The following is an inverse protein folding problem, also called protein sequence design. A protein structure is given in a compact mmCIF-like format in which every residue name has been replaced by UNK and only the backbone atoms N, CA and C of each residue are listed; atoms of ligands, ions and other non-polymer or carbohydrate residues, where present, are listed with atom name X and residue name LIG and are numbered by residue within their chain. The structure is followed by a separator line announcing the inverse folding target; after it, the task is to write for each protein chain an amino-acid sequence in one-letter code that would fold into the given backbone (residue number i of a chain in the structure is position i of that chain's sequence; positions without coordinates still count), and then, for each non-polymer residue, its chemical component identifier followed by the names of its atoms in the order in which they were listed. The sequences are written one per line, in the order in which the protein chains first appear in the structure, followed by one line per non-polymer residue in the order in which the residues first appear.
data_IF_382983825728
#
_entry.id   IF_382983825728
#
_cell.length_a   1.000
_cell.length_b   1.000
_cell.length_c   1.000
_cell.angle_alpha   90.00
_cell.angle_beta   90.00
_cell.angle_gamma   90.00
#
_symmetry.space_group_name_H-M   'P 1'
#
loop_
_entity.id
_entity.type
_entity.pdbx_description
1 polymer ?
#
# COMPACT_ATOMS: atom_id res chain seq x y z
N UNK A 1 -5.79 -74.83 13.97
CA UNK A 1 -6.34 -73.55 15.00
C UNK A 1 -5.59 -72.36 15.04
N UNK A 2 -3.75 -73.12 15.37
CA UNK A 2 -2.45 -72.54 15.64
C UNK A 2 -2.39 -71.50 14.53
N UNK A 3 -2.64 -71.92 12.96
CA UNK A 3 -2.64 -71.06 12.15
C UNK A 3 -3.49 -69.83 11.56
N UNK A 4 -4.77 -70.30 11.73
CA UNK A 4 -5.77 -69.09 12.01
C UNK A 4 -5.51 -68.07 13.44
N UNK A 5 -4.67 -68.47 14.44
CA UNK A 5 -4.41 -67.41 15.30
C UNK A 5 -2.67 -66.86 14.68
N UNK A 6 -2.34 -67.32 14.43
CA UNK A 6 -1.03 -66.81 13.65
C UNK A 6 -1.03 -65.66 12.62
N UNK A 7 -2.00 -65.99 11.66
CA UNK A 7 -3.16 -65.21 10.68
C UNK A 7 -3.86 -64.13 11.16
N UNK A 8 -4.28 -63.98 11.79
CA UNK A 8 -5.25 -62.89 12.82
C UNK A 8 -4.23 -61.78 13.84
N UNK A 9 -3.36 -62.46 14.75
CA UNK A 9 -1.94 -61.40 15.38
C UNK A 9 -0.97 -60.59 13.91
N UNK A 10 -1.11 -61.06 12.85
CA UNK A 10 -0.30 -60.70 12.01
C UNK A 10 -1.18 -59.25 11.63
N UNK A 11 -2.68 -59.78 11.17
CA UNK A 11 -3.26 -58.93 10.36
C UNK A 11 -3.16 -57.30 11.57
N UNK A 12 -3.58 -58.22 12.51
CA UNK A 12 -3.86 -56.48 13.76
C UNK A 12 -2.33 -55.96 14.16
N UNK A 13 -1.03 -56.67 14.17
CA UNK A 13 0.13 -55.78 14.10
C UNK A 13 0.54 -54.92 12.87
N UNK A 14 -0.22 -55.53 11.85
CA UNK A 14 -0.32 -54.42 10.38
C UNK A 14 -0.86 -53.29 10.65
N UNK A 15 -2.34 -53.68 11.34
CA UNK A 15 -3.26 -52.28 11.24
C UNK A 15 -2.39 -51.72 12.34
N UNK A 16 -2.07 -52.06 13.62
CA UNK A 16 -1.48 -51.04 14.28
C UNK A 16 -0.44 -50.24 13.82
N UNK A 17 0.49 -51.07 12.96
CA UNK A 17 1.59 -49.99 12.48
C UNK A 17 1.18 -49.00 11.22
N UNK A 18 -0.25 -49.56 10.53
CA UNK A 18 -0.33 -47.94 9.86
C UNK A 18 -1.33 -47.21 10.41
N UNK A 19 -2.21 -47.61 11.45
CA UNK A 19 -2.01 -46.47 12.10
C UNK A 19 -1.30 -45.70 13.11
N UNK A 20 -0.23 -46.02 13.57
CA UNK A 20 1.13 -45.63 14.06
C UNK A 20 1.35 -44.32 13.11
N UNK A 21 1.75 -45.00 11.63
CA UNK A 21 2.00 -44.21 10.52
C UNK A 21 1.42 -42.81 10.05
N UNK A 22 0.15 -43.32 10.04
CA UNK A 22 -1.30 -42.39 9.86
C UNK A 22 -0.93 -41.12 10.85
N UNK A 23 -0.84 -41.54 12.14
CA UNK A 23 -0.56 -40.51 13.22
C UNK A 23 0.53 -39.82 12.90
N UNK A 24 1.63 -40.52 12.72
CA UNK A 24 3.00 -40.06 12.85
C UNK A 24 2.94 -38.59 11.50
N UNK A 25 2.28 -38.84 10.39
CA UNK A 25 2.37 -38.48 9.69
C UNK A 25 1.18 -37.45 9.72
N UNK A 26 0.71 -37.29 10.09
CA UNK A 26 -0.59 -36.25 10.27
C UNK A 26 0.09 -35.55 11.38
N UNK A 27 0.52 -35.73 12.51
CA UNK A 27 1.59 -34.64 13.27
C UNK A 27 2.66 -34.17 12.72
N UNK A 28 3.03 -34.75 11.89
CA UNK A 28 4.51 -34.25 11.26
C UNK A 28 3.76 -33.27 10.10
N UNK A 29 2.75 -33.20 9.29
CA UNK A 29 2.23 -32.35 8.79
C UNK A 29 1.56 -31.26 9.38
N UNK A 30 1.16 -31.50 10.85
CA UNK A 30 0.30 -30.25 11.57
C UNK A 30 1.51 -29.71 12.46
N UNK A 31 2.88 -30.01 12.77
CA UNK A 31 4.00 -29.49 12.97
C UNK A 31 4.57 -28.45 11.90
N UNK A 32 4.85 -28.97 10.32
CA UNK A 32 5.07 -28.01 9.21
C UNK A 32 4.11 -26.63 9.28
N UNK A 33 2.60 -27.25 9.05
CA UNK A 33 1.90 -25.97 9.27
C UNK A 33 2.07 -25.25 10.62
N UNK A 34 1.89 -25.83 11.25
CA UNK A 34 1.94 -24.68 12.61
C UNK A 34 3.02 -23.50 12.55
N UNK A 35 4.70 -24.73 12.10
CA UNK A 35 5.97 -23.58 12.14
C UNK A 35 5.87 -22.44 11.15
N UNK A 36 5.07 -22.84 9.53
CA UNK A 36 4.65 -22.06 8.46
C UNK A 36 3.81 -20.68 9.21
N UNK A 37 2.58 -21.28 9.90
CA UNK A 37 1.92 -20.18 10.21
C UNK A 37 2.31 -19.20 11.19
N UNK A 38 3.06 -19.44 12.19
CA UNK A 38 3.83 -18.90 13.33
C UNK A 38 4.90 -17.74 12.28
N UNK A 39 6.05 -18.51 11.68
CA UNK A 39 6.52 -17.40 10.75
C UNK A 39 5.99 -16.57 9.88
N UNK A 40 4.61 -16.16 9.57
CA UNK A 40 4.14 -15.65 9.18
C UNK A 40 3.64 -14.93 10.23
N UNK A 41 3.46 -15.44 11.03
CA UNK A 41 2.46 -14.14 12.06
C UNK A 41 4.01 -13.84 12.71
N UNK A 42 4.90 -14.16 13.15
CA UNK A 42 6.20 -13.50 13.15
C UNK A 42 7.05 -12.43 11.86
N UNK A 43 6.45 -12.71 11.23
CA UNK A 43 6.86 -11.33 9.92
C UNK A 43 6.04 -10.67 10.08
N UNK A 44 4.31 -10.95 10.38
CA UNK A 44 3.39 -9.78 9.85
C UNK A 44 3.55 -8.54 11.40
N UNK A 45 4.03 -9.34 12.70
CA UNK A 45 4.44 -8.49 13.56
C UNK A 45 5.55 -7.67 13.73
N UNK A 46 6.41 -7.95 13.16
CA UNK A 46 7.78 -7.43 12.70
C UNK A 46 7.46 -6.51 12.10
N UNK A 47 6.83 -6.56 10.32
CA UNK A 47 6.61 -5.69 9.48
C UNK A 47 5.41 -4.33 10.28
N UNK A 48 4.76 -5.10 10.87
CA UNK A 48 3.85 -3.96 11.46
C UNK A 48 4.26 -3.23 12.62
N UNK A 49 5.51 -3.46 13.59
CA UNK A 49 6.30 -2.70 14.70
C UNK A 49 7.25 -1.86 13.83
N UNK A 50 7.81 -2.51 12.60
CA UNK A 50 8.77 -1.43 11.19
C UNK A 50 7.67 -0.11 11.12
N UNK A 51 6.51 -0.69 10.56
CA UNK A 51 5.54 0.49 10.10
C UNK A 51 4.92 1.51 11.02
N UNK A 52 5.07 0.96 12.51
CA UNK A 52 4.54 2.43 13.83
C UNK A 52 6.08 2.71 13.68
N UNK A 53 7.23 2.27 14.02
CA UNK A 53 8.35 3.01 14.54
C UNK A 53 8.35 4.14 13.24
N UNK A 54 8.04 4.00 11.51
CA UNK A 54 8.25 4.49 10.44
C UNK A 54 7.36 5.95 10.90
N UNK A 55 6.32 5.41 10.95
CA UNK A 55 5.37 6.50 11.37
C UNK A 55 5.36 7.51 12.19
N UNK A 56 5.75 6.71 13.15
CA UNK A 56 6.26 7.85 14.78
C UNK A 56 7.30 8.79 13.99
N UNK A 57 8.07 8.48 12.90
CA UNK A 57 9.39 9.57 12.85
C UNK A 57 8.96 10.57 11.65
N UNK A 58 8.05 9.74 10.67
CA UNK A 58 7.43 10.64 9.67
C UNK A 58 6.37 11.37 10.43
N UNK A 59 5.43 11.62 11.30
CA UNK A 59 4.72 12.31 12.46
C UNK A 59 5.81 13.12 12.55
N UNK A 60 6.66 12.72 13.04
CA UNK A 60 7.43 13.75 14.61
C UNK A 60 8.02 15.29 13.45
N UNK A 61 8.54 14.71 12.43
CA UNK A 61 9.24 15.93 11.50
C UNK A 61 8.33 16.88 11.04
N UNK A 62 7.25 16.56 10.75
CA UNK A 62 6.43 17.71 10.24
C UNK A 62 6.08 18.67 11.34
N UNK A 63 5.61 17.90 12.47
CA UNK A 63 4.89 18.26 14.04
C UNK A 63 6.07 19.31 14.39
N UNK A 64 7.34 19.14 14.52
CA UNK A 64 8.28 19.33 15.21
C UNK A 64 8.88 20.60 13.84
N UNK A 65 8.78 20.81 12.93
CA UNK A 65 8.95 21.93 11.81
C UNK A 65 7.30 23.06 12.16
N UNK A 66 6.35 22.53 12.97
CA UNK A 66 5.16 23.02 12.66
C UNK A 66 5.55 24.07 14.46
N UNK A 67 5.96 23.53 15.12
CA UNK A 67 6.05 23.70 16.65
C UNK A 67 7.59 24.87 16.56
N UNK A 68 8.41 24.07 15.87
CA UNK A 68 9.69 24.87 15.59
C UNK A 68 8.73 26.70 14.77
N UNK A 69 8.54 26.49 13.83
CA UNK A 69 8.11 27.87 13.52
C UNK A 69 6.95 28.48 13.54
N UNK A 70 5.86 27.80 14.54
CA UNK A 70 5.14 28.89 15.34
C UNK A 70 5.82 29.59 16.00
N UNK A 71 7.13 29.90 17.01
CA UNK A 71 7.60 30.14 17.53
C UNK A 71 8.47 31.44 17.14
N UNK A 72 8.96 30.94 15.45
CA UNK A 72 9.65 31.88 15.31
C UNK A 72 8.71 33.11 14.95
N UNK A 73 7.72 32.85 13.94
CA UNK A 73 6.67 33.55 13.66
C UNK A 73 6.09 34.35 14.30
N UNK A 74 6.03 33.87 16.14
CA UNK A 74 5.49 35.20 16.72
C UNK A 74 6.82 36.49 16.94
N UNK A 75 7.63 36.05 17.08
CA UNK A 75 8.73 37.20 17.29
C UNK A 75 9.12 37.85 15.74
N UNK A 76 8.22 36.97 14.95
CA UNK A 76 9.36 38.30 13.37
C UNK A 76 8.15 39.30 12.49
N UNK A 77 8.86 40.67 12.72
CA UNK A 77 8.61 41.55 12.31
C UNK A 77 8.33 41.68 10.85
N UNK A 78 9.06 41.11 10.38
CA UNK A 78 9.47 40.91 8.63
C UNK A 78 8.16 40.67 8.72
N UNK A 79 7.26 41.24 7.14
CA UNK A 79 6.15 40.81 6.82
C UNK A 79 6.01 39.29 5.62
N UNK A 80 6.85 39.39 4.88
CA UNK A 80 7.32 38.37 3.74
C UNK A 80 8.12 36.93 4.42
N UNK A 81 8.85 37.10 5.41
CA UNK A 81 9.25 36.24 6.24
C UNK A 81 8.42 35.50 7.13
N UNK A 82 7.44 36.98 7.18
CA UNK A 82 6.17 35.74 7.95
C UNK A 82 5.33 35.10 7.21
N UNK A 83 5.13 35.60 6.18
CA UNK A 83 4.28 34.54 5.27
C UNK A 83 4.88 33.79 4.92
N UNK A 84 6.50 33.34 4.61
CA UNK A 84 7.01 32.07 4.40
C UNK A 84 7.10 30.81 5.67
N UNK A 85 7.35 31.23 6.66
CA UNK A 85 6.97 30.76 7.68
C UNK A 85 5.51 30.19 7.74
N UNK A 86 4.61 31.21 7.36
CA UNK A 86 3.30 30.60 7.47
C UNK A 86 2.77 29.36 6.90
N UNK A 87 3.26 29.60 5.33
CA UNK A 87 3.24 28.71 4.26
C UNK A 87 4.04 27.78 4.46
N UNK A 88 5.22 27.53 5.03
CA UNK A 88 6.07 26.01 5.79
C UNK A 88 5.09 25.53 7.01
N UNK A 89 4.29 26.29 7.94
CA UNK A 89 3.60 25.52 8.83
C UNK A 89 2.08 25.01 8.02
N UNK A 90 1.75 25.61 7.03
CA UNK A 90 0.31 25.15 6.61
C UNK A 90 0.95 23.76 5.64
N UNK A 91 2.07 24.09 5.09
CA UNK A 91 2.64 22.35 4.09
C UNK A 91 2.65 21.42 4.94
N UNK A 92 3.34 21.54 6.12
CA UNK A 92 3.63 20.66 7.38
C UNK A 92 2.42 20.15 7.91
N UNK A 93 1.50 20.92 8.06
CA UNK A 93 0.04 20.89 8.64
C UNK A 93 -1.06 19.48 7.90
N UNK A 94 -0.41 20.08 6.44
CA UNK A 94 -1.32 19.76 5.44
C UNK A 94 -0.85 17.92 5.28
N UNK A 95 1.01 17.70 5.32
CA UNK A 95 1.36 16.56 5.13
C UNK A 95 0.98 15.90 6.58
N UNK A 96 0.99 16.47 7.89
CA UNK A 96 0.60 15.72 9.03
C UNK A 96 -1.23 15.05 8.67
N UNK A 97 -1.94 15.60 8.19
CA UNK A 97 -3.31 15.33 7.69
C UNK A 97 -3.20 14.66 7.28
N UNK A 98 -2.64 14.05 5.95
CA UNK A 98 -2.28 12.77 5.47
C UNK A 98 -1.81 11.54 5.59
N UNK A 99 -1.07 12.12 6.66
CA UNK A 99 -0.16 10.67 7.46
C UNK A 99 -1.30 10.00 8.42
N UNK A 100 -2.20 10.90 8.46
CA UNK A 100 -3.27 10.46 9.70
C UNK A 100 -3.98 9.69 8.97
N UNK A 101 -4.47 10.05 7.69
CA UNK A 101 -5.45 9.49 7.13
C UNK A 101 -4.84 8.29 6.30
N UNK A 102 -4.12 8.26 6.07
CA UNK A 102 -3.08 6.81 5.91
C UNK A 102 -3.06 5.89 6.70
N UNK A 103 -2.91 6.27 7.89
CA UNK A 103 -2.84 5.11 9.18
C UNK A 103 -4.42 5.25 9.45
N UNK A 104 -5.03 5.77 9.50
CA UNK A 104 -6.62 5.54 9.37
C UNK A 104 -7.33 4.58 8.34
N UNK A 105 -6.92 5.11 7.16
CA UNK A 105 -7.77 3.73 6.10
C UNK A 105 -6.75 2.35 6.29
N UNK A 106 -5.50 2.21 6.91
CA UNK A 106 -4.65 1.09 7.25
C UNK A 106 -5.46 0.00 8.30
N UNK A 107 -5.71 0.87 8.99
CA UNK A 107 -6.48 0.79 10.69
C UNK A 107 -8.01 0.14 10.10
N UNK A 108 -8.51 1.07 9.22
CA UNK A 108 -9.47 0.62 8.47
C UNK A 108 -9.72 -0.74 7.70
N UNK A 109 -8.86 -0.87 6.95
CA UNK A 109 -8.63 -1.95 6.11
C UNK A 109 -7.96 -3.38 7.15
N UNK A 110 -7.31 -3.39 8.09
CA UNK A 110 -7.06 -4.41 8.77
C UNK A 110 -8.27 -4.76 9.56
N UNK A 111 -8.93 -3.99 10.24
CA UNK A 111 -10.33 -4.13 10.90
C UNK A 111 -11.58 -4.74 9.96
N UNK A 112 -11.19 -4.66 8.39
CA UNK A 112 -11.79 -4.60 7.37
C UNK A 112 -13.54 -4.27 7.54
N UNK A 113 -13.35 -2.85 8.23
CA UNK A 113 -14.24 -1.84 8.43
C UNK A 113 -14.10 -0.50 7.45
N UNK A 114 -13.69 -0.56 6.25
CA UNK A 114 -13.42 0.63 4.96
C UNK A 114 -14.63 0.00 4.47
N UNK A 115 -15.49 1.02 3.78
CA UNK A 115 -16.79 1.25 3.70
C UNK A 115 -16.44 1.77 2.31
N UNK A 116 -17.23 1.35 0.98
CA UNK A 116 -16.75 2.13 -0.37
C UNK A 116 -18.56 3.12 -0.92
N UNK A 117 -18.23 4.31 -1.06
CA UNK A 117 -19.28 4.64 -1.63
C UNK A 117 -19.27 4.61 -3.05
N UNK A 118 -19.89 3.39 -3.11
CA UNK A 118 -19.68 2.95 -5.13
C UNK A 118 -20.97 4.06 -5.61
N UNK A 119 -20.40 4.33 -6.87
CA UNK A 119 -21.35 4.99 -7.64
C UNK A 119 -20.47 4.42 -9.48
N UNK A 120 -21.73 5.45 -10.96
CA UNK A 120 -21.18 4.80 -12.08
C UNK A 120 -20.61 6.21 -11.96
N UNK A 121 -19.30 5.93 -12.54
CA UNK A 121 -18.31 7.80 -13.11
C UNK A 121 -17.44 7.38 -14.21
N UNK A 122 -17.85 8.50 -14.90
CA UNK A 122 -17.17 8.52 -16.07
C UNK A 122 -15.20 8.27 -16.00
N UNK A 123 -15.01 7.85 -16.39
CA UNK A 123 -12.97 7.45 -16.17
C UNK A 123 -12.36 8.80 -16.69
N UNK A 124 -12.97 8.82 -18.28
CA UNK A 124 -12.05 10.16 -18.74
C UNK A 124 -12.23 11.61 -18.19
N UNK A 125 -13.61 11.76 -17.88
CA UNK A 125 -13.70 13.24 -16.76
C UNK A 125 -12.92 12.88 -15.93
N UNK A 126 -12.62 11.64 -14.81
CA UNK A 126 -11.86 11.76 -13.58
C UNK A 126 -10.21 11.53 -13.80
N UNK A 127 -9.73 11.13 -14.95
CA UNK A 127 -8.58 11.20 -15.49
C UNK A 127 -8.50 12.76 -16.01
N UNK A 128 -8.94 13.58 -16.27
CA UNK A 128 -8.75 15.15 -16.56
C UNK A 128 -8.86 15.90 -15.72
N UNK A 129 -9.96 15.37 -14.42
CA UNK A 129 -9.67 15.66 -13.00
C UNK A 129 -8.50 15.77 -12.49
N UNK A 130 -7.91 14.29 -12.28
CA UNK A 130 -6.04 14.28 -11.58
C UNK A 130 -5.51 14.84 -12.59
N UNK A 131 -5.52 14.57 -13.68
CA UNK A 131 -4.25 15.34 -14.69
C UNK A 131 -4.19 17.00 -13.99
N UNK A 132 -5.74 17.80 -14.01
CA UNK A 132 -5.64 18.85 -13.35
C UNK A 132 -4.56 19.27 -11.82
N UNK A 133 -4.97 18.31 -11.60
CA UNK A 133 -4.35 18.49 -9.83
C UNK A 133 -2.90 18.10 -10.02
N UNK A 134 -2.54 17.33 -11.25
CA UNK A 134 -1.54 17.09 -10.79
C UNK A 134 -0.69 18.08 -11.42
N UNK A 135 -0.68 18.86 -12.34
CA UNK A 135 -0.31 19.40 -13.45
C UNK A 135 0.53 20.77 -12.88
N UNK A 136 -0.20 20.87 -11.78
CA UNK A 136 0.13 22.22 -10.57
C UNK A 136 1.05 22.15 -9.55
N UNK A 137 1.58 20.55 -9.56
CA UNK A 137 2.58 20.14 -9.00
C UNK A 137 3.44 19.67 -9.76
N UNK A 138 3.74 19.52 -10.96
CA UNK A 138 4.85 19.38 -11.93
C UNK A 138 6.22 20.15 -11.89
N UNK A 139 7.12 19.29 -11.61
CA UNK A 139 8.32 20.25 -12.26
C UNK A 139 8.87 20.52 -13.38
N UNK A 140 9.15 21.60 -13.54
CA UNK A 140 9.57 22.39 -14.81
C UNK A 140 10.27 21.77 -15.71
N UNK A 141 10.82 20.29 -15.85
CA UNK A 141 11.63 19.76 -16.31
C UNK A 141 11.09 18.40 -16.24
N UNK A 142 9.90 18.06 -15.80
CA UNK A 142 9.37 16.81 -15.92
C UNK A 142 7.93 17.17 -16.70
N UNK A 143 7.42 16.42 -17.67
CA UNK A 143 6.53 16.63 -18.50
C UNK A 143 4.83 15.87 -18.19
N UNK A 144 3.83 16.12 -17.93
CA UNK A 144 3.21 15.23 -17.64
C UNK A 144 2.03 14.86 -19.05
N UNK A 145 1.77 13.61 -19.16
CA UNK A 145 1.24 13.11 -20.34
C UNK A 145 -0.29 12.56 -19.58
N UNK A 146 -1.75 12.83 -19.87
CA UNK A 146 -2.55 11.64 -20.36
C UNK A 146 -2.74 11.08 -21.69
N UNK A 147 -2.49 10.11 -21.22
CA UNK A 147 -3.04 9.35 -22.58
C UNK A 147 -4.34 9.49 -23.16
N UNK A 148 -4.74 8.92 -24.31
CA UNK A 148 -6.27 9.28 -24.64
C UNK A 148 -7.10 8.02 -24.66
N UNK A 149 -7.48 7.72 -23.22
CA UNK A 149 -8.16 6.77 -23.00
C UNK A 149 -9.64 6.49 -23.78
N UNK A 150 -10.49 5.27 -24.10
CA UNK A 150 -11.35 5.34 -24.95
C UNK A 150 -12.85 5.81 -23.73
N UNK A 151 -14.07 6.48 -24.26
CA UNK A 151 -14.61 6.73 -23.40
C UNK A 151 -15.21 5.24 -22.31
N UNK A 152 -15.12 5.49 -20.90
CA UNK A 152 -15.41 4.04 -20.14
C UNK A 152 -16.25 4.83 -18.90
N UNK A 153 -17.55 3.99 -18.73
CA UNK A 153 -17.81 3.95 -17.32
C UNK A 153 -17.87 3.42 -15.92
N UNK A 154 -17.43 3.00 -15.35
CA UNK A 154 -16.85 2.35 -14.49
C UNK A 154 -17.78 2.70 -12.60
N UNK A 155 -18.40 1.22 -12.25
CA UNK A 155 -18.90 1.58 -10.57
C UNK A 155 -17.83 1.75 -10.08
N UNK A 156 -17.48 2.01 -9.63
CA UNK A 156 -16.48 2.72 -8.59
C UNK A 156 -16.07 3.32 -7.06
N UNK A 157 -16.01 3.52 -6.78
CA UNK A 157 -15.36 4.76 -5.45
C UNK A 157 -14.38 5.78 -6.16
N UNK A 158 -15.36 6.97 -6.51
CA UNK A 158 -14.50 7.84 -7.21
C UNK A 158 -13.39 8.37 -6.00
N UNK A 159 -13.61 8.49 -4.97
CA UNK A 159 -12.60 9.31 -4.00
C UNK A 159 -11.75 8.07 -3.90
N UNK A 160 -11.80 6.72 -3.52
CA UNK A 160 -10.74 5.83 -3.21
C UNK A 160 -9.69 5.38 -4.78
N UNK A 161 -10.86 5.41 -6.01
CA UNK A 161 -9.75 5.47 -6.93
C UNK A 161 -8.62 6.74 -7.19
N UNK A 162 -9.16 7.91 -7.12
CA UNK A 162 -8.55 9.12 -7.27
C UNK A 162 -7.37 9.04 -6.33
N UNK A 163 -7.50 8.61 -5.26
CA UNK A 163 -6.12 8.66 -3.90
C UNK A 163 -5.71 7.31 -4.88
N UNK A 164 -5.60 6.21 -5.28
CA UNK A 164 -4.78 5.40 -5.56
C UNK A 164 -3.90 6.18 -6.41
N UNK A 165 -4.26 6.67 -7.74
CA UNK A 165 -3.93 6.83 -8.36
C UNK A 165 -3.14 8.25 -8.14
N UNK A 166 -3.88 9.47 -7.46
CA UNK A 166 -2.86 10.05 -7.29
C UNK A 166 -1.68 9.99 -6.25
N UNK A 167 -1.63 9.16 -4.87
CA UNK A 167 -0.43 8.23 -5.01
C UNK A 167 0.70 7.69 -5.41
N UNK A 168 0.30 7.14 -6.50
CA UNK A 168 1.21 6.84 -7.97
C UNK A 168 1.98 7.94 -8.29
N UNK A 169 0.90 8.44 -8.74
CA UNK A 169 1.73 10.13 -9.82
C UNK A 169 2.41 10.66 -8.90
N UNK A 170 2.11 11.18 -7.66
CA UNK A 170 2.99 11.93 -6.28
C UNK A 170 4.05 11.15 -6.31
N UNK A 171 4.05 9.85 -5.69
CA UNK A 171 5.52 8.54 -6.23
C UNK A 171 6.46 8.94 -7.60
N UNK A 172 5.52 8.94 -8.98
CA UNK A 172 6.54 9.29 -10.27
C UNK A 172 7.38 10.26 -9.85
N UNK A 173 6.72 12.05 -9.72
CA UNK A 173 7.21 12.68 -9.28
C UNK A 173 8.42 13.41 -8.62
N UNK A 174 8.41 12.37 -7.43
CA UNK A 174 8.90 12.15 -6.20
C UNK A 174 10.34 11.50 -6.94
N UNK A 175 10.49 10.58 -8.07
CA UNK A 175 11.83 9.46 -8.39
C UNK A 175 11.75 10.27 -9.85
N UNK A 176 10.84 11.21 -10.78
CA UNK A 176 11.72 11.70 -11.89
C UNK A 176 12.16 13.01 -11.92
N UNK A 177 13.51 13.25 -12.13
CA UNK A 177 13.64 14.50 -12.05
C UNK A 177 13.79 15.18 -13.74
N UNK A 178 13.60 14.50 -14.33
CA UNK A 178 13.75 15.27 -15.79
C UNK A 178 13.00 13.87 -17.11
N UNK A 179 12.41 14.37 -17.67
CA UNK A 179 11.72 13.35 -18.53
C UNK A 179 9.89 13.27 -18.58
N UNK A 180 9.52 12.49 -18.63
CA UNK A 180 7.79 12.63 -18.45
C UNK A 180 7.23 11.34 -17.72
N UNK A 181 6.19 11.71 -17.02
CA UNK A 181 5.26 11.14 -16.33
C UNK A 181 4.15 10.98 -17.15
N UNK A 182 3.37 9.24 -17.34
CA UNK A 182 2.53 9.10 -18.45
C UNK A 182 1.54 8.43 -17.50
N UNK A 183 0.07 8.67 -17.86
CA UNK A 183 -0.62 7.65 -17.40
C UNK A 183 -2.08 7.60 -17.83
N UNK A 184 -2.61 6.57 -17.15
CA UNK A 184 -4.05 6.00 -18.23
C UNK A 184 -4.68 5.14 -17.69
N UNK A 185 -5.77 4.49 -18.46
CA UNK A 185 -5.90 2.98 -18.34
C UNK A 185 -6.12 2.22 -19.68
N UNK A 186 -6.04 1.05 -19.68
CA UNK A 186 -6.50 0.21 -20.89
C UNK A 186 -7.72 -0.79 -20.24
N UNK A 187 -9.29 -0.70 -21.62
CA UNK A 187 -10.52 -1.52 -21.26
C UNK A 187 -10.07 -2.78 -22.11
N UNK A 188 -10.31 -3.82 -21.12
CA UNK A 188 -10.61 -5.17 -22.18
C UNK A 188 -11.21 -5.96 -21.37
N UNK A 189 -11.92 -7.09 -22.38
CA UNK A 189 -13.05 -7.40 -22.19
C UNK A 189 -13.08 -8.05 -20.63
N UNK A 190 -12.39 -8.15 -20.16
CA UNK A 190 -12.20 -8.65 -18.32
C UNK A 190 -12.00 -7.91 -17.42
N UNK A 191 -10.72 -6.77 -17.95
CA UNK A 191 -10.37 -5.72 -16.54
C UNK A 191 -10.60 -4.59 -17.40
N UNK A 192 -10.01 -3.60 -16.36
CA UNK A 192 -10.05 -2.17 -16.72
C UNK A 192 -8.50 -2.17 -16.21
N UNK A 193 -7.51 -1.82 -16.56
CA UNK A 193 -5.83 -1.54 -15.78
C UNK A 193 -5.64 0.13 -16.24
N UNK A 194 -5.54 0.27 -14.89
CA UNK A 194 -4.74 1.80 -14.54
C UNK A 194 -3.41 1.41 -14.61
N UNK A 195 -2.56 2.54 -15.05
CA UNK A 195 -1.23 2.54 -15.28
C UNK A 195 -0.81 4.07 -14.98
N UNK A 196 0.56 4.03 -14.69
CA UNK A 196 1.41 5.52 -14.29
C UNK A 196 3.10 4.95 -14.61
N UNK A 197 3.45 5.56 -16.04
CA UNK A 197 4.95 5.30 -16.14
C UNK A 197 5.34 6.83 -16.05
N UNK A 198 6.45 6.25 -15.59
CA UNK A 198 8.04 7.28 -15.28
C UNK A 198 9.17 7.25 -16.30
N UNK A 199 9.78 8.08 -16.31
CA UNK A 199 11.20 8.28 -16.95
C UNK A 199 12.68 8.43 -15.74
N UNK A 200 12.12 8.47 -14.44
CA UNK A 200 12.98 8.15 -12.96
C UNK A 200 13.71 7.20 -13.06
N UNK A 201 14.38 7.08 -12.29
CA UNK A 201 15.56 6.46 -11.74
C UNK A 201 15.47 4.85 -11.44
N UNK A 202 14.07 4.64 -11.50
CA UNK A 202 13.87 2.96 -11.59
C UNK A 202 13.82 2.40 -9.77
N UNK A 203 13.28 1.45 -10.04
CA UNK A 203 13.37 0.95 -8.72
C UNK A 203 14.58 -0.65 -9.14
N UNK A 204 16.14 -0.89 -8.22
CA UNK A 204 16.50 -1.45 -8.55
C UNK A 204 16.13 -3.11 -8.11
N UNK A 205 16.47 -3.95 -8.80
CA UNK A 205 16.06 -5.15 -8.78
C UNK A 205 16.44 -5.91 -7.47
N UNK A 206 17.05 -5.77 -6.47
CA UNK A 206 17.00 -6.26 -5.49
C UNK A 206 16.12 -5.98 -4.54
N UNK A 207 15.52 -4.34 -4.85
CA UNK A 207 14.76 -4.21 -3.80
C UNK A 207 12.54 -4.23 -4.77
N UNK A 208 12.88 -4.86 -6.05
CA UNK A 208 11.64 -5.23 -6.75
C UNK A 208 10.46 -6.40 -5.60
N UNK A 209 11.05 -7.04 -4.71
CA UNK A 209 10.59 -8.19 -4.08
C UNK A 209 10.20 -7.41 -2.76
N UNK A 210 9.93 -5.75 -2.62
CA UNK A 210 10.04 -5.27 -1.09
C UNK A 210 9.15 -4.11 -1.54
N UNK A 211 8.62 -4.04 -2.56
CA UNK A 211 7.79 -2.91 -3.37
C UNK A 211 6.47 -3.19 -3.25
#
# INVERSE_FOLDING_TARGET
DSILMLRGGFVLVLLLCAGLGIVAYARHRAGIRLKIAKEKAEEADHLKSAFLANMNHEIRTPLNAIVGFSQVIADEEDAETRHELSNIIQSNNELLQRLIEDVLDISKIESNTLTFVLANHEMKALMKDIYSIILLRMPENVELRLDDCQPFTLYTDRSRLTQVLTNLLTNAIKHTKKGYICFGYDVTEQEIRFYVTDTGEGIPDDQLERV
#
